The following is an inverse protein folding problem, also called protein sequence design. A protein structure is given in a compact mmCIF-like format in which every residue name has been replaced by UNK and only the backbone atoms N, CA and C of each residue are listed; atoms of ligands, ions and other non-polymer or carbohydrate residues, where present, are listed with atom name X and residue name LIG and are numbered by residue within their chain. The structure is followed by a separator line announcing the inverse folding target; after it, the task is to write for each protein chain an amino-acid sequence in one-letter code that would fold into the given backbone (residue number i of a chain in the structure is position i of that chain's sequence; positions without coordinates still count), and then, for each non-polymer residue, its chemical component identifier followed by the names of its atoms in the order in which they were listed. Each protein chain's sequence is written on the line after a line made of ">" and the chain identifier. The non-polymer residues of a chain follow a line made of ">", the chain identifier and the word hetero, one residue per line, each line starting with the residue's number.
data_IF_115497786813
#
_entry.id   IF_115497786813
#
_cell.length_a   1.000
_cell.length_b   1.000
_cell.length_c   1.000
_cell.angle_alpha   90.00
_cell.angle_beta   90.00
_cell.angle_gamma   90.00
#
_symmetry.space_group_name_H-M   'P 1'
#
loop_
_entity.id
_entity.type
_entity.pdbx_description
1 polymer ?
#
# COMPACT_ATOMS: atom_id res chain seq x y z
N UNK A 1 -7.51 -2.49 9.51
CA UNK A 1 -7.59 -2.64 7.99
C UNK A 1 -6.68 -1.50 7.52
N UNK A 2 -6.34 -1.58 6.13
CA UNK A 2 -5.97 -0.24 5.87
C UNK A 2 -6.80 0.00 4.47
N UNK A 3 -6.77 1.20 3.98
CA UNK A 3 -7.40 1.55 2.80
C UNK A 3 -5.91 2.86 2.59
N UNK A 4 -5.82 3.10 1.16
CA UNK A 4 -4.85 3.94 0.57
C UNK A 4 -5.71 4.64 -0.35
N UNK A 5 -5.03 6.12 -0.15
CA UNK A 5 -5.28 7.27 -0.95
C UNK A 5 -4.39 8.25 -1.30
N UNK A 6 -4.64 8.99 -2.43
CA UNK A 6 -3.68 9.79 -2.99
C UNK A 6 -3.05 11.47 -2.33
N UNK A 7 -4.34 12.12 -1.86
CA UNK A 7 -4.39 13.03 -1.35
C UNK A 7 -4.74 12.89 0.29
N UNK A 8 -4.52 14.14 0.80
CA UNK A 8 -3.91 14.05 2.99
C UNK A 8 -6.04 14.62 3.08
N UNK A 9 -6.45 15.25 2.32
CA UNK A 9 -7.84 15.90 2.57
C UNK A 9 -8.76 14.27 2.72
N UNK A 10 -8.13 13.86 1.80
CA UNK A 10 -9.22 12.33 1.81
C UNK A 10 -9.31 11.26 2.46
N UNK A 11 -8.17 11.11 3.38
CA UNK A 11 -7.54 10.27 4.26
C UNK A 11 -8.32 11.01 5.22
N UNK A 12 -7.99 12.40 5.52
CA UNK A 12 -8.65 12.90 6.58
C UNK A 12 -9.79 12.83 7.29
N UNK A 13 -10.70 13.51 5.74
CA UNK A 13 -11.97 12.87 5.60
C UNK A 13 -12.47 11.90 6.22
N UNK A 14 -11.94 10.45 5.52
CA UNK A 14 -12.10 8.74 6.21
C UNK A 14 -11.99 8.62 7.65
N UNK A 15 -11.05 9.34 7.94
CA UNK A 15 -10.48 9.59 9.17
C UNK A 15 -11.79 9.70 10.07
N UNK A 16 -12.33 11.02 9.48
CA UNK A 16 -13.14 11.91 10.02
C UNK A 16 -14.59 11.19 10.38
N UNK A 17 -14.80 10.33 9.04
CA UNK A 17 -16.77 9.94 8.82
C UNK A 17 -16.20 8.68 9.85
N UNK A 18 -15.21 7.78 9.57
CA UNK A 18 -15.16 6.17 10.52
C UNK A 18 -15.01 6.60 12.13
N UNK A 19 -14.24 7.77 12.72
CA UNK A 19 -14.37 8.14 13.81
C UNK A 19 -16.21 8.27 14.21
N UNK A 20 -16.51 9.41 13.32
CA UNK A 20 -18.07 9.59 13.64
C UNK A 20 -18.92 8.33 13.67
N UNK A 21 -19.00 7.72 12.90
CA UNK A 21 -19.74 6.28 12.77
C UNK A 21 -18.65 5.28 13.87
N UNK A 22 -17.70 5.38 14.93
CA UNK A 22 -17.57 4.64 16.17
C UNK A 22 -16.56 4.01 16.29
N UNK A 23 -15.70 4.24 14.92
CA UNK A 23 -14.75 3.31 14.49
C UNK A 23 -13.32 4.16 15.28
N UNK A 24 -12.23 3.10 15.43
CA UNK A 24 -10.80 3.84 15.50
C UNK A 24 -10.27 3.63 14.53
N UNK A 25 -10.09 5.14 13.83
CA UNK A 25 -9.40 5.63 12.53
C UNK A 25 -8.31 6.26 12.46
N UNK A 26 -6.52 6.38 11.84
CA UNK A 26 -5.53 6.85 11.59
C UNK A 26 -4.87 7.02 10.33
N UNK A 27 -4.37 8.36 10.17
CA UNK A 27 -4.25 8.06 8.83
C UNK A 27 -2.59 8.39 9.03
N UNK A 28 -1.73 7.59 7.91
CA UNK A 28 -0.24 7.43 8.15
C UNK A 28 0.10 7.57 6.79
N UNK A 29 1.55 8.28 6.92
CA UNK A 29 2.60 8.56 5.81
C UNK A 29 3.77 7.43 5.80
N UNK A 30 3.54 6.69 5.18
CA UNK A 30 5.21 5.87 5.38
C UNK A 30 6.19 6.52 4.36
N UNK A 31 7.92 7.17 5.28
CA UNK A 31 8.61 7.50 4.74
C UNK A 31 9.18 6.41 4.25
N UNK A 32 9.54 6.14 2.99
CA UNK A 32 10.35 5.23 2.61
C UNK A 32 12.16 5.82 2.80
N UNK A 33 12.82 5.79 3.55
CA UNK A 33 14.13 6.20 3.50
C UNK A 33 14.98 5.93 2.69
N UNK A 34 14.82 7.03 1.76
CA UNK A 34 16.20 7.34 0.26
C UNK A 34 15.80 7.83 -0.47
N UNK A 35 15.10 8.30 -1.02
CA UNK A 35 15.20 8.94 -2.46
C UNK A 35 13.61 10.18 -2.14
N UNK A 36 14.20 11.40 -1.92
CA UNK A 36 13.59 12.63 -2.16
C UNK A 36 12.42 12.84 -3.24
N UNK A 37 11.71 12.00 -3.49
CA UNK A 37 10.44 11.83 -4.35
C UNK A 37 9.33 12.02 -3.32
N UNK A 38 9.32 13.26 -2.89
CA UNK A 38 8.36 14.34 -2.13
C UNK A 38 7.06 14.66 -2.36
N UNK A 39 6.81 14.41 -3.73
CA UNK A 39 5.65 14.51 -3.97
C UNK A 39 4.92 13.24 -4.67
N UNK A 40 3.88 13.27 -3.48
CA UNK A 40 2.37 11.94 -3.44
C UNK A 40 2.74 10.71 -3.15
N UNK A 41 3.78 10.31 -2.03
CA UNK A 41 3.39 9.78 -1.05
C UNK A 41 2.36 9.35 -0.44
N UNK A 42 1.14 8.28 -1.01
CA UNK A 42 0.08 7.74 -0.57
C UNK A 42 -0.04 8.17 1.14
N UNK A 43 -1.36 8.01 1.34
CA UNK A 43 -1.87 8.05 2.57
C UNK A 43 -2.68 6.97 3.18
N UNK A 44 -2.02 5.84 4.31
CA UNK A 44 -3.01 5.19 4.80
C UNK A 44 -3.66 5.12 5.77
N UNK A 45 -4.90 4.82 5.58
CA UNK A 45 -6.14 5.09 6.92
C UNK A 45 -6.25 3.62 7.42
N UNK A 46 -5.17 3.42 8.35
CA UNK A 46 -5.25 1.96 9.45
C UNK A 46 -6.73 2.28 10.44
N UNK A 47 -7.52 1.24 9.96
CA UNK A 47 -9.09 1.40 11.23
C UNK A 47 -9.29 -0.15 11.62
N UNK A 48 -10.29 -0.13 12.80
CA UNK A 48 -10.93 -1.75 12.83
C UNK A 48 -12.39 -1.80 12.43
N UNK A 49 -12.87 -0.59 11.53
CA UNK A 49 -13.84 -0.81 10.79
C UNK A 49 -13.58 -2.02 9.33
N UNK A 50 -14.86 -2.50 9.17
CA UNK A 50 -15.39 -3.73 8.58
C UNK A 50 -14.90 -3.07 6.92
N UNK A 51 -14.60 -4.37 6.24
CA UNK A 51 -13.86 -4.19 4.74
C UNK A 51 -14.98 -3.27 3.83
N UNK A 52 -16.55 -3.74 3.71
CA UNK A 52 -16.92 -3.68 2.75
C UNK A 52 -17.29 -1.96 3.26
N UNK A 53 -17.39 -0.69 4.55
CA UNK A 53 -17.14 0.36 4.33
C UNK A 53 -16.06 1.02 4.12
N UNK A 54 -14.91 0.39 4.11
CA UNK A 54 -13.64 0.95 3.06
C UNK A 54 -13.90 1.11 2.13
N UNK A 55 -14.40 -0.30 1.30
CA UNK A 55 -14.61 -0.27 -0.17
C UNK A 55 -15.21 0.80 -0.84
N UNK A 56 -16.38 1.35 0.07
CA UNK A 56 -17.30 2.26 -0.07
C UNK A 56 -16.40 3.61 -0.02
N UNK A 57 -15.92 3.93 0.70
CA UNK A 57 -14.59 5.48 0.61
C UNK A 57 -13.85 5.07 0.21
N UNK A 58 -12.88 3.93 -0.48
CA UNK A 58 -12.17 3.56 -1.60
C UNK A 58 -12.43 4.11 -3.06
N UNK A 59 -14.28 3.76 -3.36
CA UNK A 59 -15.14 3.82 -4.28
C UNK A 59 -15.18 5.58 -4.92
N UNK A 60 -15.07 6.32 -3.41
CA UNK A 60 -15.84 7.67 -3.30
C UNK A 60 -14.23 8.61 -3.42
N UNK A 61 -13.35 8.27 -3.30
CA UNK A 61 -11.92 8.86 -3.08
C UNK A 61 -11.03 8.48 -4.17
N UNK A 62 -11.14 7.69 -5.10
CA UNK A 62 -10.13 7.12 -6.04
C UNK A 62 -9.27 6.45 -5.37
N UNK A 63 -9.67 5.71 -4.07
CA UNK A 63 -8.34 4.89 -3.58
C UNK A 63 -8.05 3.34 -3.86
N UNK A 64 -7.09 2.89 -3.20
CA UNK A 64 -7.30 1.35 -2.92
C UNK A 64 -7.58 0.44 -1.40
N UNK A 65 -7.84 -0.54 -1.34
CA UNK A 65 -8.13 -1.32 -0.31
C UNK A 65 -6.56 -1.63 -0.46
N UNK A 66 -5.95 -1.86 0.81
CA UNK A 66 -4.85 -2.78 1.61
C UNK A 66 -4.77 -3.75 2.19
N UNK A 67 -5.74 -4.78 1.56
CA UNK A 67 -5.91 -6.11 2.66
C UNK A 67 -4.70 -6.63 2.40
N UNK A 68 -4.39 -6.73 3.63
CA UNK A 68 -3.20 -8.08 3.96
C UNK A 68 -3.87 -9.38 3.29
N UNK A 69 -3.56 -9.62 1.82
CA UNK A 69 -3.68 -10.87 1.46
C UNK A 69 -2.75 -11.73 2.08
N UNK A 70 -3.21 -12.72 3.09
CA UNK A 70 -2.01 -13.91 3.43
C UNK A 70 -0.81 -14.94 2.00
N UNK A 71 0.22 -13.85 2.12
CA UNK A 71 0.73 -13.74 0.30
C UNK A 71 1.20 -15.65 0.92
N UNK A 72 0.97 -16.02 0.05
CA UNK A 72 0.65 -17.81 -0.15
C UNK A 72 2.48 -17.42 0.55
N UNK A 73 2.81 -18.48 0.85
CA UNK A 73 4.24 -18.58 1.45
C UNK A 73 5.27 -19.38 0.59
N UNK A 74 5.61 -18.41 -0.52
CA UNK A 74 6.10 -18.74 -1.81
C UNK A 74 7.53 -18.77 -1.82
N UNK A 75 7.87 -20.23 -2.28
CA UNK A 75 9.19 -20.98 -1.85
C UNK A 75 10.23 -20.27 -2.63
N UNK A 76 11.28 -19.91 -2.07
CA UNK A 76 12.03 -18.69 -2.89
C UNK A 76 12.65 -19.37 -4.18
N UNK A 77 12.86 -18.70 -5.08
CA UNK A 77 13.05 -18.83 -6.19
C UNK A 77 14.88 -19.06 -6.71
N UNK A 78 14.97 -20.45 -6.54
CA UNK A 78 16.73 -20.74 -6.59
C UNK A 78 16.97 -19.71 -7.98
N UNK A 79 17.66 -18.46 -7.99
CA UNK A 79 18.04 -17.80 -8.96
C UNK A 79 19.62 -18.60 -9.49
N UNK A 80 19.96 -18.39 -11.00
CA UNK A 80 21.19 -18.73 -11.06
C UNK A 80 22.47 -17.67 -10.67
N UNK A 81 23.43 -18.89 -10.15
CA UNK A 81 24.52 -17.86 -9.38
C UNK A 81 25.76 -17.77 -9.89
N UNK A 82 25.49 -17.65 -11.24
CA UNK A 82 26.46 -17.49 -12.56
C UNK A 82 25.82 -17.21 -14.36
N UNK A 83 26.59 -15.76 -14.11
CA UNK A 83 25.96 -15.16 -15.64
C UNK A 83 26.00 -16.07 -16.45
N UNK A 84 25.18 -16.24 -17.69
CA UNK A 84 24.75 -16.60 -18.93
C UNK A 84 26.03 -16.01 -20.08
N UNK A 85 26.95 -16.67 -20.14
CA UNK A 85 27.41 -16.09 -21.38
C UNK A 85 27.20 -16.78 -22.81
N UNK A 86 26.86 -15.88 -23.68
CA UNK A 86 26.33 -15.48 -24.50
C UNK A 86 26.96 -15.46 -25.78
N UNK A 87 28.33 -15.29 -25.68
CA UNK A 87 29.24 -15.11 -26.79
C UNK A 87 30.80 -15.99 -26.16
N UNK A 88 31.01 -16.62 -27.16
CA UNK A 88 32.41 -17.72 -27.33
C UNK A 88 33.35 -16.94 -27.49
N UNK A 89 34.70 -17.10 -26.12
CA UNK A 89 35.65 -15.97 -26.24
C UNK A 89 36.43 -16.31 -27.63
N UNK A 90 37.29 -15.46 -28.18
CA UNK A 90 38.02 -15.02 -29.40
C UNK A 90 39.19 -16.04 -28.83
N UNK A 91 39.50 -17.42 -30.00
CA UNK A 91 40.94 -17.60 -29.40
C UNK A 91 42.30 -17.28 -30.29
#
# INVERSE_FOLDING_TARGET
>A
MRAIFFEEDDAQQVVRRLTADGFEARAERERLSGEDDDEGHPWAVVTDAPDFMLELMVDEHDGWLDAEEDAPSVTPLVLPTAPKRIKKPLD
#
